data_IF_945734394621
#
_entry.id   IF_945734394621
#
_cell.length_a   1.000
_cell.length_b   1.000
_cell.length_c   1.000
_cell.angle_alpha   90.00
_cell.angle_beta   90.00
_cell.angle_gamma   90.00
#
_symmetry.space_group_name_H-M   'P 1'
#
loop_
_entity.id
_entity.type
_entity.pdbx_description
1 polymer ?
#
# COMPACT_ATOMS: atom_id res chain seq x y z
N UNK A 1 -23.70 -9.43 -5.59
CA UNK A 1 -23.01 -8.30 -6.25
C UNK A 1 -23.50 -8.42 -7.73
N UNK A 2 -23.39 -7.17 -8.58
CA UNK A 2 -23.84 -7.10 -9.96
C UNK A 2 -22.22 -6.41 -10.45
N UNK A 3 -22.12 -7.82 -11.34
CA UNK A 3 -20.65 -7.86 -12.13
C UNK A 3 -20.94 -7.55 -13.42
N UNK A 4 -22.07 -7.03 -13.89
CA UNK A 4 -22.23 -6.75 -15.69
C UNK A 4 -21.26 -5.93 -16.17
N UNK A 5 -20.68 -5.11 -15.40
CA UNK A 5 -19.92 -3.67 -15.90
C UNK A 5 -18.49 -4.54 -16.20
N UNK A 6 -18.36 -6.02 -15.67
CA UNK A 6 -16.53 -6.08 -15.48
C UNK A 6 -16.26 -6.55 -17.20
N UNK A 7 -14.54 -6.35 -17.48
CA UNK A 7 -13.64 -6.56 -18.67
C UNK A 7 -13.29 -7.96 -18.49
N UNK A 8 -12.64 -8.27 -19.22
CA UNK A 8 -11.92 -9.30 -20.04
C UNK A 8 -11.67 -10.51 -19.07
N UNK A 9 -12.62 -11.00 -19.32
CA UNK A 9 -13.24 -11.83 -18.44
C UNK A 9 -12.77 -13.23 -18.76
N UNK A 10 -12.28 -13.16 -20.14
CA UNK A 10 -11.84 -14.35 -21.22
C UNK A 10 -10.40 -14.63 -20.65
N UNK A 11 -9.98 -15.42 -20.20
CA UNK A 11 -8.67 -15.93 -19.62
C UNK A 11 -7.45 -16.04 -21.29
N UNK A 12 -6.49 -15.08 -21.09
CA UNK A 12 -5.85 -14.95 -22.10
C UNK A 12 -3.93 -14.05 -21.33
N UNK A 13 -3.32 -15.58 -21.38
CA UNK A 13 -2.23 -15.83 -20.96
C UNK A 13 -1.10 -14.76 -21.36
N UNK A 14 -1.79 -13.97 -23.05
CA UNK A 14 -0.69 -12.55 -23.39
C UNK A 14 -0.85 -11.55 -23.07
N UNK A 15 -2.38 -11.39 -21.58
CA UNK A 15 -2.25 -10.02 -21.23
C UNK A 15 -2.70 -8.80 -22.02
N UNK A 16 -3.26 -8.82 -23.62
CA UNK A 16 -3.24 -8.11 -24.41
C UNK A 16 -4.10 -6.72 -24.12
N UNK A 17 -4.58 -6.93 -23.13
CA UNK A 17 -5.25 -5.65 -22.55
C UNK A 17 -4.27 -4.68 -21.38
N UNK A 18 -3.64 -4.74 -20.63
CA UNK A 18 -2.34 -4.19 -19.96
C UNK A 18 -2.09 -4.99 -19.20
N UNK A 19 -1.23 -4.23 -19.03
CA UNK A 19 0.10 -5.29 -18.30
C UNK A 19 -0.79 -5.58 -16.82
N UNK A 20 -0.61 -6.64 -16.47
CA UNK A 20 -1.45 -7.29 -15.04
C UNK A 20 -0.72 -7.27 -13.93
N UNK A 21 -1.05 -5.34 -13.62
CA UNK A 21 -0.56 -5.57 -12.19
C UNK A 21 -0.88 -3.82 -11.81
N UNK A 22 -1.52 -3.88 -10.49
CA UNK A 22 -2.44 -2.58 -9.74
C UNK A 22 -1.50 -1.26 -9.86
N UNK A 23 -0.15 -1.49 -9.81
CA UNK A 23 0.48 -0.56 -9.83
C UNK A 23 0.84 0.15 -11.28
N UNK A 24 0.07 -0.04 -12.41
CA UNK A 24 0.06 0.25 -14.08
C UNK A 24 -0.98 0.98 -13.82
N UNK A 25 -0.11 1.80 -14.18
CA UNK A 25 -1.26 3.26 -14.65
C UNK A 25 -2.51 2.82 -15.50
N UNK A 26 -1.86 2.27 -16.88
CA UNK A 26 -2.98 1.89 -17.91
C UNK A 26 -4.01 0.85 -17.32
N UNK A 27 -3.35 0.00 -16.66
CA UNK A 27 -4.78 -0.95 -15.75
C UNK A 27 -5.47 -0.51 -14.96
N UNK A 28 -4.71 0.88 -13.78
CA UNK A 28 -5.26 1.87 -12.65
C UNK A 28 -6.47 2.48 -14.16
N UNK A 29 -6.03 3.28 -15.02
CA UNK A 29 -7.32 3.74 -16.02
C UNK A 29 -8.41 3.26 -16.39
N UNK A 30 -8.13 2.04 -16.82
CA UNK A 30 -9.18 0.93 -17.62
C UNK A 30 -9.71 1.00 -16.47
N UNK A 31 -9.92 0.32 -15.37
CA UNK A 31 -10.83 0.23 -14.08
C UNK A 31 -11.42 1.85 -14.31
N UNK A 32 -11.05 2.81 -13.53
CA UNK A 32 -11.47 4.00 -13.24
C UNK A 32 -12.20 3.92 -14.53
N UNK A 33 -12.29 4.35 -16.13
CA UNK A 33 -12.90 4.38 -16.72
C UNK A 33 -14.37 3.33 -16.90
N UNK A 34 -13.77 2.39 -16.44
CA UNK A 34 -15.20 1.13 -16.67
C UNK A 34 -15.88 1.54 -15.58
N UNK A 35 -15.43 2.05 -13.61
CA UNK A 35 -16.41 2.27 -12.76
C UNK A 35 -17.41 3.56 -13.50
N UNK A 36 -17.12 4.38 -14.23
CA UNK A 36 -17.37 5.52 -14.60
C UNK A 36 -18.21 5.28 -15.43
N UNK A 37 -18.12 4.43 -16.37
CA UNK A 37 -19.31 4.15 -17.55
C UNK A 37 -20.37 3.33 -17.26
N UNK A 38 -20.15 2.61 -16.29
CA UNK A 38 -20.94 1.77 -15.88
C UNK A 38 -21.78 1.97 -14.61
N UNK A 39 -21.39 3.19 -13.74
CA UNK A 39 -21.72 3.89 -12.38
C UNK A 39 -21.76 2.43 -11.22
N UNK A 40 -20.48 1.79 -11.10
CA UNK A 40 -20.24 0.76 -10.27
C UNK A 40 -20.17 1.75 -9.30
N UNK A 41 -20.43 0.94 -7.62
CA UNK A 41 -20.50 1.27 -6.58
C UNK A 41 -18.83 1.10 -6.08
N UNK A 42 -17.96 0.34 -7.21
CA UNK A 42 -16.30 -0.21 -6.52
C UNK A 42 -16.10 -0.73 -7.58
N UNK A 43 -14.76 -0.26 -8.85
CA UNK A 43 -14.24 -1.30 -8.88
C UNK A 43 -13.15 -1.64 -8.31
N UNK A 44 -12.85 -2.91 -8.76
CA UNK A 44 -11.96 -3.83 -8.36
C UNK A 44 -10.89 -4.84 -9.46
N UNK A 45 -9.57 -4.82 -9.25
CA UNK A 45 -8.40 -4.70 -10.24
C UNK A 45 -7.53 -5.86 -9.13
N UNK A 46 -7.17 -7.19 -9.88
CA UNK A 46 -5.66 -7.54 -9.49
C UNK A 46 -5.22 -8.11 -10.31
N UNK A 47 -3.45 -8.49 -10.18
CA UNK A 47 -2.71 -9.11 -10.74
C UNK A 47 -2.55 -10.42 -11.16
N UNK A 48 -1.69 -10.85 -11.71
CA UNK A 48 -1.98 -12.01 -12.17
C UNK A 48 -2.79 -13.70 -11.36
N UNK A 49 -1.94 -13.46 -10.13
CA UNK A 49 -2.46 -14.94 -9.47
C UNK A 49 -3.02 -14.17 -8.36
N UNK A 50 -3.88 -12.87 -8.48
CA UNK A 50 -4.38 -12.38 -7.43
C UNK A 50 -4.07 -12.28 -5.61
N UNK A 51 -2.79 -12.12 -5.72
CA UNK A 51 -1.71 -11.98 -4.36
C UNK A 51 -1.99 -10.74 -4.24
N UNK A 52 -2.64 -10.05 -4.82
CA UNK A 52 -2.16 -7.88 -4.77
C UNK A 52 -3.67 -7.99 -5.78
N UNK A 53 -4.38 -6.69 -4.97
CA UNK A 53 -5.58 -5.82 -5.09
C UNK A 53 -5.57 -4.27 -5.25
N UNK A 54 -5.91 -3.64 -5.88
CA UNK A 54 -6.48 -2.36 -6.10
C UNK A 54 -7.87 -2.12 -5.93
N UNK A 55 -8.36 -1.39 -5.75
CA UNK A 55 -9.78 -0.97 -5.72
C UNK A 55 -9.91 0.58 -6.25
N UNK A 56 -11.19 0.81 -6.83
CA UNK A 56 -11.69 2.33 -7.58
C UNK A 56 -12.69 2.34 -6.73
N UNK A 57 -12.95 3.86 -6.31
CA UNK A 57 -14.16 3.86 -5.39
C UNK A 57 -15.42 4.75 -6.69
N UNK A 58 -16.74 4.79 -6.16
CA UNK A 58 -17.64 5.20 -6.90
C UNK A 58 -17.28 6.34 -8.46
N UNK A 59 -16.84 7.72 -7.34
CA UNK A 59 -16.32 8.51 -8.47
C UNK A 59 -15.25 8.01 -9.51
N UNK A 60 -14.62 7.05 -9.29
CA UNK A 60 -13.60 6.80 -10.53
C UNK A 60 -11.97 7.44 -9.86
N UNK A 61 -12.58 7.14 -8.89
CA UNK A 61 -11.00 8.04 -7.65
C UNK A 61 -10.18 6.53 -7.24
N UNK A 62 -8.98 5.74 -7.95
CA UNK A 62 -8.33 5.23 -7.31
C UNK A 62 -7.66 5.27 -5.67
N UNK A 63 -7.72 4.39 -5.20
CA UNK A 63 -7.61 3.80 -3.90
C UNK A 63 -6.15 2.69 -3.90
N UNK A 64 -5.35 2.87 -4.20
CA UNK A 64 -3.94 2.00 -4.24
C UNK A 64 -2.59 2.52 -3.66
N UNK A 65 -1.76 1.85 -3.40
CA UNK A 65 -0.76 2.56 -2.80
C UNK A 65 -1.11 2.76 -1.43
N UNK A 66 -0.63 3.70 -0.90
CA UNK A 66 -1.35 4.36 0.51
C UNK A 66 -2.15 4.64 1.11
N UNK A 67 -2.83 4.57 -0.32
CA UNK A 67 -4.25 5.20 -0.24
C UNK A 67 -4.90 3.75 0.17
N UNK A 68 -4.44 2.80 -0.48
CA UNK A 68 -4.91 1.65 -0.28
C UNK A 68 -4.56 0.76 1.40
N UNK A 69 -3.60 1.25 1.56
CA UNK A 69 -2.95 1.07 3.07
C UNK A 69 -4.09 1.81 3.79
N UNK A 70 -3.48 3.24 4.19
CA UNK A 70 -4.54 4.02 4.73
C UNK A 70 -6.42 3.28 5.06
N UNK A 71 -6.90 2.91 3.58
CA UNK A 71 -8.27 2.29 3.54
C UNK A 71 -8.58 1.30 4.67
N UNK A 72 -7.69 0.01 4.70
CA UNK A 72 -7.72 -1.47 5.12
C UNK A 72 -7.17 -1.17 6.96
N UNK A 73 -6.35 0.00 7.18
CA UNK A 73 -6.01 0.52 8.53
C UNK A 73 -6.35 1.39 8.99
N UNK A 74 -7.83 2.04 8.28
CA UNK A 74 -8.88 2.61 8.71
C UNK A 74 -10.32 1.56 9.81
N UNK A 75 -10.29 0.29 8.69
CA UNK A 75 -11.43 -0.51 8.93
C UNK A 75 -10.90 -1.06 10.00
N UNK A 76 -9.57 -1.62 10.05
CA UNK A 76 -9.25 -2.35 11.00
C UNK A 76 -9.28 -1.84 12.58
N UNK A 77 -8.64 -0.60 12.32
CA UNK A 77 -8.82 0.09 13.71
C UNK A 77 -9.77 0.81 14.23
N UNK A 78 -10.97 1.12 13.31
CA UNK A 78 -12.31 1.46 13.52
C UNK A 78 -12.83 0.53 14.24
N UNK A 79 -12.49 -0.87 14.79
CA UNK A 79 -12.69 -2.34 14.58
C UNK A 79 -11.95 -1.96 16.27
N UNK A 80 -10.81 -2.09 16.13
CA UNK A 80 -9.97 -2.31 17.54
C UNK A 80 -8.79 -1.45 17.48
N UNK A 81 -8.94 -0.54 18.01
CA UNK A 81 -7.65 0.83 18.78
C UNK A 81 -6.25 0.48 18.99
N UNK A 82 -5.28 0.89 18.29
CA UNK A 82 -3.94 0.18 19.25
C UNK A 82 -3.03 -1.08 18.77
N UNK A 83 -3.71 -0.95 17.47
CA UNK A 83 -2.74 -1.96 16.83
C UNK A 83 -1.84 -1.91 15.95
N UNK A 84 -0.86 -2.39 15.84
CA UNK A 84 0.21 -2.50 14.81
C UNK A 84 0.00 -2.42 13.39
N UNK A 85 0.22 -1.53 12.87
CA UNK A 85 0.33 -2.19 10.84
C UNK A 85 1.74 -2.06 10.43
N UNK A 86 2.22 -3.01 10.10
CA UNK A 86 3.36 -3.42 9.39
C UNK A 86 3.36 -2.96 8.01
N UNK A 87 3.73 -2.31 7.21
CA UNK A 87 3.92 -1.74 5.58
C UNK A 87 5.76 -1.76 5.46
N UNK A 88 5.51 -1.94 3.99
CA UNK A 88 7.01 -1.42 3.45
C UNK A 88 7.29 -0.16 3.92
N UNK A 89 8.73 -0.04 3.36
CA UNK A 89 9.70 0.68 4.30
C UNK A 89 9.46 2.43 2.77
N UNK A 90 8.57 2.18 2.23
CA UNK A 90 8.61 3.64 1.18
C UNK A 90 6.97 4.32 1.15
N UNK A 91 6.52 3.97 2.49
CA UNK A 91 5.34 4.43 2.64
C UNK A 91 5.47 6.10 3.21
N UNK A 92 4.20 6.81 2.79
CA UNK A 92 4.80 8.29 2.63
C UNK A 92 4.40 8.25 4.63
N UNK A 93 5.05 9.85 5.07
CA UNK A 93 4.92 10.26 5.94
C UNK A 93 3.53 10.31 6.67
N UNK A 94 2.65 11.18 5.49
CA UNK A 94 1.34 11.12 5.67
C UNK A 94 0.26 10.13 6.01
N UNK A 95 0.83 8.90 5.50
CA UNK A 95 0.33 7.63 6.14
C UNK A 95 0.39 7.30 7.53
N UNK A 96 1.79 7.96 7.87
CA UNK A 96 1.98 7.34 9.13
C UNK A 96 1.40 8.42 10.09
N UNK A 97 1.47 9.51 9.92
CA UNK A 97 0.32 10.26 10.59
C UNK A 97 -1.31 9.96 10.76
N UNK A 98 -1.73 9.59 9.48
CA UNK A 98 -2.98 9.17 9.41
C UNK A 98 -3.42 7.61 10.16
N UNK A 99 -2.36 6.49 10.48
CA UNK A 99 -2.95 5.37 11.17
C UNK A 99 -2.46 5.97 12.84
N UNK A 100 -1.73 6.56 12.84
CA UNK A 100 -1.26 7.09 14.35
C UNK A 100 -2.59 8.02 14.70
N UNK A 101 -2.95 9.19 13.47
CA UNK A 101 -4.89 10.26 13.94
C UNK A 101 -6.25 8.67 14.00
N UNK A 102 -5.86 7.49 13.80
CA UNK A 102 -6.31 6.68 14.11
C UNK A 102 -6.65 5.82 15.57
N UNK A 103 -5.29 6.12 15.98
CA UNK A 103 -5.30 5.12 16.94
C UNK A 103 -4.06 3.88 16.83
N UNK A 104 -4.00 4.00 15.96
CA UNK A 104 -2.96 2.94 15.40
C UNK A 104 -1.57 3.29 15.60
N UNK A 105 -0.74 2.30 15.48
CA UNK A 105 0.89 2.41 15.36
C UNK A 105 1.23 1.58 13.81
N UNK A 106 1.85 2.82 13.44
CA UNK A 106 2.49 2.30 11.66
C UNK A 106 4.58 2.01 12.32
N UNK A 107 4.27 0.89 11.55
CA UNK A 107 5.26 0.31 11.68
C UNK A 107 6.44 -0.16 10.26
N UNK A 108 7.25 0.69 9.89
CA UNK A 108 7.76 0.44 8.77
C UNK A 108 8.70 -0.81 8.80
N UNK A 109 8.52 -1.61 7.34
CA UNK A 109 10.03 -2.54 7.20
C UNK A 109 10.41 -2.32 6.49
N UNK A 110 11.22 -3.54 6.12
CA UNK A 110 12.16 -4.00 4.44
C UNK A 110 10.89 -3.82 3.75
N UNK A 111 11.15 -3.93 2.96
CA UNK A 111 10.09 -3.91 1.47
C UNK A 111 10.71 -5.53 1.13
N UNK A 112 8.80 -5.69 0.39
CA UNK A 112 9.41 -7.40 -0.17
C UNK A 112 8.40 -7.87 0.62
N UNK A 113 7.47 -8.81 0.10
CA UNK A 113 5.76 -8.68 1.23
C UNK A 113 6.14 -10.40 2.21
N UNK A 114 7.34 -11.02 1.85
CA UNK A 114 7.33 -11.84 2.62
C UNK A 114 8.28 -11.16 3.56
N UNK A 115 9.16 -9.80 3.75
CA UNK A 115 9.15 -9.43 4.87
C UNK A 115 8.82 -8.71 5.74
N UNK A 116 7.37 -8.42 5.30
CA UNK A 116 6.49 -7.60 5.62
C UNK A 116 5.97 -8.50 6.67
N UNK A 117 5.32 -10.03 6.01
CA UNK A 117 4.68 -10.49 6.87
C UNK A 117 5.26 -11.57 8.02
N UNK A 118 6.31 -11.90 7.18
CA UNK A 118 7.10 -12.30 8.74
C UNK A 118 7.54 -11.72 9.58
N UNK A 119 7.73 -10.49 9.71
CA UNK A 119 7.83 -9.02 10.71
C UNK A 119 6.13 -9.02 11.18
N UNK A 120 5.56 -8.63 10.85
CA UNK A 120 4.51 -9.21 11.38
C UNK A 120 3.66 -10.07 12.29
N UNK A 121 4.00 -11.08 11.79
CA UNK A 121 4.42 -12.42 12.51
C UNK A 121 5.20 -12.78 13.24
N UNK A 122 6.13 -12.07 13.46
CA UNK A 122 7.04 -11.63 14.66
C UNK A 122 6.56 -11.01 15.36
N UNK A 123 6.03 -9.97 15.67
CA UNK A 123 5.62 -8.78 16.33
C UNK A 123 4.23 -9.72 17.33
N UNK A 124 3.20 -10.46 16.46
CA UNK A 124 2.32 -10.60 17.09
C UNK A 124 2.57 -11.99 18.16
N UNK A 125 4.07 -12.94 18.20
CA UNK A 125 4.63 -13.44 18.95
C UNK A 125 5.59 -13.18 20.08
N UNK A 126 6.02 -11.99 19.64
CA UNK A 126 6.11 -11.20 21.03
C UNK A 126 5.38 -10.67 21.73
N UNK A 127 3.81 -10.56 21.47
CA UNK A 127 2.89 -9.70 21.97
C UNK A 127 2.19 -8.66 21.67
N UNK A 128 2.95 -7.93 20.51
CA UNK A 128 2.66 -6.61 19.91
C UNK A 128 1.76 -6.86 19.08
N UNK A 129 0.43 -6.42 19.22
CA UNK A 129 -1.35 -6.74 18.23
C UNK A 129 -0.72 -5.92 17.10
N UNK A 130 -0.63 -7.30 15.73
CA UNK A 130 -0.58 -6.74 14.74
C UNK A 130 -1.32 -7.44 13.52
N UNK A 131 -2.36 -6.97 13.17
CA UNK A 131 -3.73 -7.39 12.45
C UNK A 131 -3.46 -7.58 10.53
N UNK A 132 -2.73 -6.66 10.24
CA UNK A 132 -1.86 -6.54 9.04
C UNK A 132 -0.70 -6.44 8.76
N UNK A 133 -0.06 -6.85 7.61
CA UNK A 133 0.68 -7.02 7.13
C UNK A 133 0.59 -6.06 5.43
N UNK A 134 1.22 -4.94 5.22
CA UNK A 134 0.83 -4.45 3.13
C UNK A 134 1.61 -3.85 3.39
N UNK A 135 2.25 -4.16 1.58
CA UNK A 135 2.59 -3.24 0.72
C UNK A 135 2.07 -2.54 -0.02
N UNK A 136 2.58 -0.93 -0.38
CA UNK A 136 2.57 -0.10 -1.48
C UNK A 136 2.29 -0.97 -2.65
N UNK A 137 2.86 -2.06 -3.15
CA UNK A 137 2.80 -2.52 -4.04
C UNK A 137 1.34 -3.23 -4.20
N UNK A 138 0.96 -3.88 -2.91
CA UNK A 138 -0.84 -4.25 -2.89
C UNK A 138 -1.09 -5.78 -2.26
N UNK A 139 -0.10 -6.52 -2.19
CA UNK A 139 -0.01 -7.78 -1.57
C UNK A 139 -0.38 -7.13 -0.02
N UNK A 140 -0.61 -8.07 0.57
CA UNK A 140 -1.56 -7.37 1.86
C UNK A 140 -2.01 -9.16 2.55
N UNK A 141 -1.63 -9.22 3.74
CA UNK A 141 -1.58 -10.20 4.65
C UNK A 141 -2.18 -9.96 6.08
N UNK A 142 -3.58 -10.51 6.29
CA UNK A 142 -4.34 -10.34 7.40
C UNK A 142 -4.45 -11.32 8.38
N UNK A 143 -3.97 -11.15 9.87
CA UNK A 143 -3.89 -12.23 10.98
C UNK A 143 -5.05 -13.16 10.62
N UNK A 144 -6.29 -12.50 10.45
CA UNK A 144 -7.79 -13.42 10.43
C UNK A 144 -7.95 -14.46 9.14
N UNK A 145 -6.56 -13.95 8.30
CA UNK A 145 -6.92 -14.88 7.13
C UNK A 145 -5.34 -15.63 7.46
N UNK A 146 -4.60 -16.07 8.78
CA UNK A 146 -3.64 -16.79 8.43
C UNK A 146 -2.31 -16.03 8.23
N UNK A 147 -2.20 -14.72 7.87
CA UNK A 147 -1.20 -14.49 7.19
C UNK A 147 -0.60 -14.57 5.65
N UNK A 148 -1.75 -14.99 5.37
CA UNK A 148 -2.00 -15.21 3.57
C UNK A 148 -1.60 -14.75 2.78
N UNK A 149 -0.69 -14.14 1.79
CA UNK A 149 -0.50 -12.84 1.01
C UNK A 149 -1.98 -13.10 -0.25
N UNK A 150 -3.29 -12.62 0.02
CA UNK A 150 -4.47 -12.81 -0.31
C UNK A 150 -4.94 -11.43 -1.05
N UNK A 151 -4.90 -10.81 -2.00
CA UNK A 151 -5.57 -10.26 -2.62
C UNK A 151 -7.00 -9.94 -2.61
N UNK A 152 -7.64 -11.47 -2.81
CA UNK A 152 -8.97 -11.63 -3.00
C UNK A 152 -9.56 -11.28 -1.69
N UNK A 153 -8.65 -11.94 -0.37
CA UNK A 153 -9.04 -12.18 1.06
C UNK A 153 -9.31 -10.27 1.25
N UNK A 154 -8.62 -9.43 0.90
CA UNK A 154 -8.02 -7.93 1.25
C UNK A 154 -9.44 -7.49 0.44
N UNK A 155 -9.77 -7.74 -0.65
CA UNK A 155 -11.35 -6.96 -1.92
C UNK A 155 -12.43 -7.35 -1.01
N UNK A 156 -12.52 -8.54 -0.41
CA UNK A 156 -14.06 -8.91 0.20
C UNK A 156 -14.08 -8.29 1.47
N UNK A 157 -13.11 -8.30 2.54
CA UNK A 157 -12.82 -7.13 3.50
C UNK A 157 -13.84 -5.72 3.10
N UNK A 158 -12.70 -5.39 2.03
CA UNK A 158 -13.25 -3.71 1.25
C UNK A 158 -14.79 -3.47 1.30
N UNK A 159 -14.90 -5.14 0.51
CA UNK A 159 -16.59 -4.82 -0.31
C UNK A 159 -17.78 -4.98 0.82
N UNK A 160 -17.53 -5.88 1.81
CA UNK A 160 -18.37 -6.04 3.16
C UNK A 160 -18.42 -4.23 3.88
N UNK A 161 -17.11 -3.66 4.13
CA UNK A 161 -17.09 -2.59 4.57
C UNK A 161 -17.75 -1.15 3.69
N UNK A 162 -17.67 -1.22 2.16
CA UNK A 162 -18.30 -0.88 1.16
C UNK A 162 -19.74 -0.98 1.26
N UNK A 163 -20.10 -2.16 1.95
CA UNK A 163 -21.90 -2.50 1.67
C UNK A 163 -21.96 -1.46 2.83
N UNK A 164 -21.91 -1.86 3.75
CA UNK A 164 -22.05 -0.96 5.31
C UNK A 164 -22.20 0.30 4.85
N UNK A 165 -21.17 1.08 4.51
CA UNK A 165 -21.27 2.52 4.18
C UNK A 165 -21.84 2.71 3.20
N UNK A 166 -22.42 2.53 2.56
CA UNK A 166 -23.61 2.47 1.83
C UNK A 166 -25.07 2.94 2.00
N UNK A 167 -25.43 2.08 3.30
CA UNK A 167 -26.20 1.79 3.83
C UNK A 167 -26.18 3.70 5.17
N UNK A 168 -25.13 3.60 4.95
CA UNK A 168 -25.04 5.76 5.64
C UNK A 168 -24.73 6.23 4.76
N UNK A 169 -25.06 6.11 3.20
CA UNK A 169 -25.16 7.14 2.41
C UNK A 169 -23.08 8.20 2.42
N UNK A 170 -22.58 6.75 2.78
CA UNK A 170 -21.07 6.99 2.55
C UNK A 170 -20.30 6.41 2.04
N UNK A 171 -19.03 6.58 1.14
CA UNK A 171 -18.02 5.14 0.40
C UNK A 171 -16.66 5.04 1.13
N UNK A 172 -15.77 4.13 0.29
CA UNK A 172 -15.03 4.19 1.01
C UNK A 172 -13.91 5.09 1.09
N UNK A 173 -14.35 5.87 -0.04
CA UNK A 173 -13.13 7.19 0.03
C UNK A 173 -13.17 8.22 1.28
N UNK A 174 -14.65 8.38 2.06
CA UNK A 174 -14.86 9.28 3.29
C UNK A 174 -13.57 9.03 4.06
N UNK A 175 -13.45 7.49 4.44
CA UNK A 175 -12.98 6.88 5.05
C UNK A 175 -11.36 7.49 5.19
N UNK A 176 -10.79 7.80 4.23
CA UNK A 176 -9.35 8.36 3.87
C UNK A 176 -9.51 9.75 3.13
N UNK A 177 -10.70 10.78 3.63
CA UNK A 177 -10.29 11.89 2.86
C UNK A 177 -9.64 12.68 3.97
N UNK A 178 -9.48 12.73 4.90
CA UNK A 178 -8.32 13.40 6.14
C UNK A 178 -6.48 12.98 5.85
N UNK A 179 -6.40 11.54 4.86
CA UNK A 179 -4.99 11.23 4.37
C UNK A 179 -4.35 12.57 3.28
N UNK A 180 -3.30 12.68 4.37
CA UNK A 180 -1.98 13.95 3.39
C UNK A 180 -1.44 13.11 2.65
N UNK A 181 -1.45 13.18 1.26
CA UNK A 181 -0.85 12.31 0.34
C UNK A 181 0.47 13.93 0.07
N UNK A 182 1.52 12.83 -0.61
CA UNK A 182 2.78 13.25 -0.83
C UNK A 182 2.29 14.26 -2.19
N UNK A 183 2.58 15.44 -2.19
CA UNK A 183 2.26 16.65 -3.39
C UNK A 183 2.89 15.97 -4.85
N UNK A 184 4.25 15.44 -4.89
CA UNK A 184 4.62 14.54 -5.85
C UNK A 184 5.10 13.26 -5.46
N UNK A 185 4.99 12.05 -5.76
CA UNK A 185 6.09 10.99 -5.69
C UNK A 185 6.95 10.36 -6.84
N UNK A 186 8.21 10.12 -6.89
CA UNK A 186 8.41 9.92 -8.53
C UNK A 186 9.83 8.63 -7.75
N UNK A 187 9.23 7.37 -8.29
CA UNK A 187 10.46 6.76 -8.40
C UNK A 187 12.09 6.92 -9.75
N UNK A 188 13.16 6.90 -8.74
CA UNK A 188 14.17 7.07 -9.82
C UNK A 188 14.93 5.64 -10.06
N UNK A 189 14.75 4.79 -11.16
CA UNK A 189 16.13 3.90 -10.97
C UNK A 189 17.34 4.18 -11.97
N UNK A 190 18.14 3.31 -11.26
CA UNK A 190 19.49 3.78 -11.74
C UNK A 190 20.31 2.28 -11.57
N UNK A 191 20.92 2.16 -13.14
CA UNK A 191 21.51 0.66 -13.16
C UNK A 191 23.09 1.13 -12.94
N UNK A 192 23.57 0.26 -11.52
CA UNK A 192 24.77 0.27 -11.70
C UNK A 192 25.64 -1.04 -12.79
N UNK A 193 26.74 -0.35 -13.22
CA UNK A 193 27.24 -1.21 -14.75
C UNK A 193 28.75 -1.91 -14.43
N UNK A 194 28.66 -1.87 -12.79
CA UNK A 194 29.65 -2.29 -12.50
C UNK A 194 30.14 -3.90 -12.25
N UNK A 195 30.85 -4.65 -12.42
CA UNK A 195 31.28 -5.92 -11.95
C UNK A 195 30.76 -6.12 -10.77
N UNK A 196 31.22 -5.67 -9.72
CA UNK A 196 30.97 -5.56 -8.81
C UNK A 196 29.81 -5.01 -8.01
N UNK A 197 28.90 -5.23 -8.88
CA UNK A 197 27.60 -3.88 -8.27
C UNK A 197 26.97 -3.86 -6.92
N UNK A 198 27.07 -5.09 -6.31
CA UNK A 198 26.68 -4.77 -4.74
C UNK A 198 27.54 -3.92 -3.82
N UNK A 199 28.83 -4.16 -3.97
CA UNK A 199 29.40 -3.11 -3.04
C UNK A 199 29.92 -1.43 -4.26
N UNK A 200 29.35 -1.80 -5.34
CA UNK A 200 29.48 -0.61 -6.01
C UNK A 200 28.05 0.30 -5.16
N UNK A 201 27.15 -0.43 -5.01
CA UNK A 201 25.78 -0.08 -4.04
C UNK A 201 25.90 0.08 -3.02
N UNK A 202 26.45 -0.20 -1.88
CA UNK A 202 27.20 -0.04 -0.58
C UNK A 202 27.89 1.10 -0.56
N UNK A 203 29.05 1.78 -1.64
CA UNK A 203 29.40 2.86 -1.61
C UNK A 203 28.29 4.18 -1.90
N UNK A 204 27.47 3.39 -2.83
CA UNK A 204 26.57 4.60 -3.18
C UNK A 204 25.91 5.43 -2.07
N UNK A 205 25.32 4.13 -1.36
CA UNK A 205 24.69 4.46 -0.14
C UNK A 205 25.72 5.02 1.35
N UNK A 206 26.86 4.95 1.34
CA UNK A 206 27.40 5.37 2.22
C UNK A 206 27.57 6.57 2.20
N UNK A 207 27.85 6.75 0.24
CA UNK A 207 27.99 8.44 -0.02
C UNK A 207 26.89 9.08 0.29
N UNK A 208 25.64 8.96 -0.09
CA UNK A 208 24.58 9.89 0.34
C UNK A 208 24.05 9.60 2.19
N UNK A 209 24.40 8.46 2.66
CA UNK A 209 24.44 9.02 4.21
C UNK A 209 25.78 10.07 4.59
N UNK A 210 26.38 10.42 4.15
CA UNK A 210 27.95 10.88 4.34
C UNK A 210 26.99 12.38 4.34
N UNK A 211 26.30 12.69 3.08
CA UNK A 211 25.84 13.65 2.64
C UNK A 211 25.06 14.16 3.48
N UNK A 212 23.96 13.32 3.63
CA UNK A 212 22.43 13.17 4.35
C UNK A 212 22.99 14.16 5.66
N UNK A 213 24.00 13.58 6.52
CA UNK A 213 25.06 13.99 8.05
C UNK A 213 25.62 15.01 7.89
N UNK A 214 25.97 15.71 7.02
CA UNK A 214 26.56 16.84 6.86
C UNK A 214 26.01 18.05 6.00
N UNK A 215 24.54 18.33 5.79
CA UNK A 215 23.36 18.92 5.81
C UNK A 215 22.60 18.78 6.62
N UNK A 216 22.55 20.51 7.16
CA UNK A 216 21.68 20.98 8.41
C UNK A 216 20.20 20.91 8.57
N UNK A 217 19.67 20.38 7.19
CA UNK A 217 18.45 20.42 7.47
C UNK A 217 17.74 18.72 6.99
N UNK A 218 18.69 18.01 6.65
CA UNK A 218 18.61 16.40 6.57
C UNK A 218 18.13 15.72 7.75
N UNK A 219 17.71 14.80 8.19
CA UNK A 219 17.27 14.24 8.73
C UNK A 219 17.00 12.20 8.54
N UNK A 220 18.20 11.63 8.86
CA UNK A 220 18.31 10.39 9.19
C UNK A 220 16.64 9.84 9.89
N UNK A 221 15.51 9.40 9.02
CA UNK A 221 14.41 8.58 9.48
C UNK A 221 14.98 7.30 11.02
N UNK A 222 14.41 7.39 12.13
CA UNK A 222 14.41 6.46 13.07
C UNK A 222 14.15 5.33 12.42
N UNK A 223 13.14 5.12 11.69
CA UNK A 223 12.37 3.53 11.17
C UNK A 223 13.46 3.11 9.85
N UNK A 224 14.59 3.64 9.79
CA UNK A 224 15.84 3.34 8.66
C UNK A 224 15.99 1.86 8.38
N UNK A 225 15.40 1.01 8.01
CA UNK A 225 15.40 -0.61 8.01
C UNK A 225 16.07 -1.30 6.99
N UNK A 226 16.25 0.02 6.00
CA UNK A 226 16.80 -0.80 4.63
C UNK A 226 17.39 0.96 3.72
N UNK A 227 18.39 0.46 3.17
CA UNK A 227 18.64 1.55 2.35
C UNK A 227 18.84 2.67 3.09
N UNK A 228 18.48 4.38 2.39
CA UNK A 228 18.77 5.89 3.43
C UNK A 228 17.40 5.90 3.40
N UNK A 229 16.76 6.31 4.59
CA UNK A 229 15.53 6.79 4.27
C UNK A 229 15.77 8.64 5.46
N UNK A 230 15.74 9.36 4.24
CA UNK A 230 16.44 11.11 4.61
C UNK A 230 14.60 11.40 5.00
N UNK A 231 14.68 12.65 5.73
CA UNK A 231 13.46 13.58 5.90
C UNK A 231 13.94 14.89 5.81
N UNK A 232 13.51 15.94 5.51
CA UNK A 232 13.73 17.51 5.89
C UNK A 232 12.86 18.11 6.65
N UNK A 233 11.71 17.20 7.00
CA UNK A 233 11.11 17.49 8.48
C UNK A 233 10.68 16.27 9.19
N UNK A 234 10.99 16.91 10.88
CA UNK A 234 11.06 15.60 11.64
C UNK A 234 9.70 15.54 12.09
N UNK A 235 8.48 15.97 11.44
CA UNK A 235 6.81 15.99 11.82
C UNK A 235 6.70 15.09 10.20
N UNK A 236 7.17 15.04 9.34
CA UNK A 236 7.17 14.39 8.40
C UNK A 236 6.00 14.45 6.84
#
# INVERSE_FOLDING_TARGET
ADVSGSQFLEPDGMFPNHIPNPENEAAMASISAAVKRVGADLGVIFDTDCDRAAVVDADGREINRNRLIALISAILLDEKPGETIVTDSVTSSGLKKFINDWGGEHYRYKRGYRNVIDEAIRLNKEGISCPLAIETSGHAALRENHFLDDGMYLVTVLIVRAMKLKQEGKTLGSLIADLKEPVESREIRLNITADDFRDAGKVVIQRVLDYANAAENWHIAPDNREGVRISFDLDG
#
